data_IF_690709535304
#
_entry.id   IF_690709535304
#
_cell.length_a   1.000
_cell.length_b   1.000
_cell.length_c   1.000
_cell.angle_alpha   90.00
_cell.angle_beta   90.00
_cell.angle_gamma   90.00
#
_symmetry.space_group_name_H-M   'P 1'
#
loop_
_entity.id
_entity.type
_entity.pdbx_description
1 polymer ?
#
# COMPACT_ATOMS: atom_id res chain seq x y z
N UNK A 1 10.31 -63.72 -45.36
CA UNK A 1 9.22 -63.12 -44.01
C UNK A 1 9.72 -62.17 -43.68
N UNK A 2 9.77 -60.79 -43.54
CA UNK A 2 10.48 -59.48 -43.00
C UNK A 2 11.30 -59.31 -42.89
N UNK A 3 12.59 -58.33 -44.05
CA UNK A 3 12.00 -56.96 -44.37
C UNK A 3 12.86 -56.08 -44.42
N UNK A 4 12.81 -55.82 -45.02
CA UNK A 4 13.91 -54.46 -45.46
C UNK A 4 13.74 -53.22 -44.43
N UNK A 5 14.65 -53.04 -43.99
CA UNK A 5 15.07 -52.31 -43.10
C UNK A 5 16.46 -51.75 -42.89
N UNK A 6 17.29 -52.50 -42.57
CA UNK A 6 18.78 -52.00 -42.50
C UNK A 6 19.20 -51.50 -43.79
N UNK A 7 18.68 -51.28 -45.06
CA UNK A 7 19.24 -50.86 -45.85
C UNK A 7 18.80 -49.08 -45.99
N UNK A 8 17.98 -48.59 -44.96
CA UNK A 8 17.75 -47.61 -44.58
C UNK A 8 18.88 -46.98 -43.42
N UNK A 9 19.58 -47.89 -43.26
CA UNK A 9 21.03 -47.41 -42.32
C UNK A 9 22.18 -47.22 -43.24
N UNK A 10 21.97 -47.25 -44.48
CA UNK A 10 23.25 -47.38 -44.85
C UNK A 10 23.69 -45.52 -46.15
N UNK A 11 22.04 -45.20 -46.00
CA UNK A 11 21.21 -44.04 -47.16
C UNK A 11 21.37 -42.48 -45.75
N UNK A 12 21.90 -42.69 -45.14
CA UNK A 12 21.98 -41.15 -44.73
C UNK A 12 23.50 -40.67 -44.33
N UNK A 13 24.69 -41.53 -45.84
CA UNK A 13 25.82 -40.95 -45.79
C UNK A 13 25.86 -39.26 -46.10
N UNK A 14 24.99 -38.58 -44.90
CA UNK A 14 25.50 -37.01 -45.02
C UNK A 14 26.36 -36.94 -44.03
N UNK A 15 27.88 -36.71 -44.28
CA UNK A 15 28.11 -35.99 -45.37
C UNK A 15 27.36 -34.90 -46.07
N UNK A 16 26.58 -34.75 -45.33
CA UNK A 16 25.64 -33.49 -45.42
C UNK A 16 25.82 -32.52 -43.88
N UNK A 17 26.38 -31.25 -43.88
CA UNK A 17 26.95 -30.75 -43.23
C UNK A 17 26.16 -29.78 -41.81
N UNK A 18 26.71 -29.90 -40.82
CA UNK A 18 26.16 -28.50 -40.43
C UNK A 18 25.84 -28.93 -38.41
N UNK A 19 26.54 -29.13 -37.76
CA UNK A 19 26.48 -28.57 -36.06
C UNK A 19 25.77 -28.89 -35.17
N UNK A 20 26.37 -29.82 -34.29
CA UNK A 20 26.27 -29.90 -32.56
C UNK A 20 25.53 -29.87 -32.00
N UNK A 21 24.41 -30.76 -31.50
CA UNK A 21 25.37 -31.62 -29.99
C UNK A 21 24.07 -32.81 -29.72
N UNK A 22 23.99 -33.70 -29.05
CA UNK A 22 23.90 -33.66 -27.48
C UNK A 22 24.91 -34.20 -26.61
N UNK A 23 25.20 -34.14 -25.25
CA UNK A 23 25.30 -35.18 -24.35
C UNK A 23 26.16 -35.35 -23.33
N UNK A 24 26.77 -34.41 -22.70
CA UNK A 24 27.68 -34.06 -21.42
C UNK A 24 28.64 -34.97 -20.75
N UNK A 25 28.78 -34.89 -19.60
CA UNK A 25 29.18 -33.53 -18.53
C UNK A 25 30.49 -33.23 -18.55
N UNK A 26 30.97 -31.86 -18.55
CA UNK A 26 31.69 -30.74 -18.02
C UNK A 26 32.17 -29.59 -19.45
N UNK A 27 31.22 -28.64 -18.68
CA UNK A 27 30.89 -27.73 -19.62
C UNK A 27 31.79 -26.47 -19.82
N UNK A 28 32.47 -26.22 -20.91
CA UNK A 28 33.25 -25.19 -21.52
C UNK A 28 33.22 -23.60 -21.14
N UNK A 29 34.19 -23.03 -21.01
CA UNK A 29 34.02 -21.09 -21.04
C UNK A 29 32.61 -20.88 -21.90
N UNK A 30 32.22 -19.73 -20.56
CA UNK A 30 31.40 -19.00 -20.89
C UNK A 30 32.25 -17.57 -20.69
N UNK A 31 31.94 -17.01 -21.69
CA UNK A 31 31.95 -15.46 -21.81
C UNK A 31 31.20 -15.01 -20.42
N UNK A 32 31.65 -14.01 -19.44
CA UNK A 32 30.64 -13.45 -18.37
C UNK A 32 30.16 -12.50 -19.26
N UNK A 33 29.24 -12.41 -20.11
CA UNK A 33 27.74 -11.35 -20.14
C UNK A 33 27.04 -11.72 -19.01
N UNK A 34 27.41 -10.93 -18.24
CA UNK A 34 26.65 -10.72 -16.80
C UNK A 34 25.69 -9.46 -17.18
N UNK A 35 24.34 -10.06 -18.18
CA UNK A 35 23.07 -9.77 -18.46
C UNK A 35 22.72 -9.11 -16.92
N UNK A 36 22.91 -8.12 -16.57
CA UNK A 36 21.95 -7.38 -15.50
C UNK A 36 20.54 -7.79 -15.77
N UNK A 37 19.45 -8.23 -15.31
CA UNK A 37 17.82 -7.97 -14.72
C UNK A 37 18.13 -6.84 -13.49
N UNK A 38 18.18 -5.80 -14.01
CA UNK A 38 17.68 -4.71 -13.21
C UNK A 38 17.39 -5.19 -11.82
N UNK A 39 17.75 -4.97 -10.56
CA UNK A 39 17.57 -4.80 -9.31
C UNK A 39 16.41 -3.84 -9.25
N UNK A 40 15.28 -3.83 -9.55
CA UNK A 40 14.39 -2.99 -9.44
C UNK A 40 13.56 -4.09 -8.43
N UNK A 41 13.99 -4.50 -7.33
CA UNK A 41 13.72 -4.71 -6.16
C UNK A 41 12.76 -3.66 -5.47
N UNK A 42 12.10 -2.73 -5.74
CA UNK A 42 11.22 -1.62 -5.17
C UNK A 42 10.09 -2.88 -4.20
N UNK A 43 10.33 -3.32 -3.39
CA UNK A 43 9.23 -3.56 -2.70
C UNK A 43 8.38 -2.57 -2.14
N UNK A 44 7.42 -2.30 -3.52
CA UNK A 44 6.42 -1.36 -3.24
C UNK A 44 5.87 -1.96 -2.35
N UNK A 45 5.06 -1.92 -0.87
CA UNK A 45 3.99 -2.69 -0.49
C UNK A 45 3.30 -2.19 -1.19
N UNK A 46 2.26 -2.64 -1.62
CA UNK A 46 1.09 -2.05 -2.16
C UNK A 46 -0.03 -1.09 -1.69
N UNK A 47 -0.11 0.43 -2.14
CA UNK A 47 -0.50 1.36 -1.06
C UNK A 47 -1.92 0.88 -0.31
N UNK A 48 -2.30 0.39 -0.89
CA UNK A 48 -3.75 -0.46 -0.07
C UNK A 48 -3.41 -1.36 0.96
N UNK A 49 -2.82 -1.54 1.45
CA UNK A 49 -1.79 -1.85 2.88
C UNK A 49 -1.50 -0.91 3.32
N UNK A 50 -1.34 0.35 3.16
CA UNK A 50 -0.37 1.29 4.51
C UNK A 50 -1.45 1.56 5.23
N UNK A 51 -0.80 2.39 6.58
CA UNK A 51 -1.57 2.48 7.52
C UNK A 51 -2.35 3.64 7.50
N UNK A 52 -3.83 3.78 8.17
CA UNK A 52 -4.99 4.52 7.63
C UNK A 52 -5.27 5.66 8.89
N UNK A 53 -4.55 5.06 9.93
CA UNK A 53 -4.55 6.24 11.11
C UNK A 53 -3.58 7.46 11.15
N UNK A 54 -4.24 8.17 11.89
CA UNK A 54 -3.49 9.56 11.74
C UNK A 54 -3.82 9.60 13.63
N UNK A 55 -2.49 9.83 14.23
CA UNK A 55 -2.41 9.37 15.88
C UNK A 55 -2.21 10.88 16.39
N UNK A 56 -2.81 11.39 17.59
CA UNK A 56 -3.14 12.03 17.99
C UNK A 56 -1.58 12.42 18.87
N UNK A 57 -0.81 13.30 18.73
CA UNK A 57 0.23 14.07 18.79
C UNK A 57 0.30 14.99 19.49
N UNK A 58 0.44 15.03 21.48
CA UNK A 58 0.32 16.57 22.18
C UNK A 58 1.73 17.16 22.18
N UNK A 59 2.65 16.71 21.59
CA UNK A 59 3.66 17.68 21.34
C UNK A 59 4.53 17.48 19.78
N UNK A 60 3.54 17.45 18.61
CA UNK A 60 3.97 17.83 17.24
C UNK A 60 3.48 19.20 16.94
N UNK A 61 4.97 19.95 16.84
CA UNK A 61 4.32 21.09 16.29
C UNK A 61 3.98 21.46 14.99
N UNK A 62 3.76 20.06 14.53
CA UNK A 62 2.98 19.62 12.86
C UNK A 62 1.66 20.56 12.70
N UNK A 63 1.65 21.54 12.61
CA UNK A 63 0.13 22.23 12.06
C UNK A 63 -0.45 21.08 10.73
N UNK A 64 0.32 20.21 10.05
CA UNK A 64 0.28 19.69 9.38
C UNK A 64 -0.24 18.48 9.22
N UNK A 65 -0.06 17.73 10.51
CA UNK A 65 -0.49 15.89 11.14
C UNK A 65 0.54 15.35 9.61
N UNK A 66 0.72 14.30 10.30
CA UNK A 66 1.22 12.78 9.09
C UNK A 66 0.75 12.52 8.44
N UNK A 67 1.42 12.42 7.01
CA UNK A 67 0.96 11.76 5.95
C UNK A 67 0.50 10.79 6.09
N UNK A 68 -0.41 9.76 5.47
CA UNK A 68 -1.26 9.16 5.00
C UNK A 68 -0.95 8.85 3.74
N UNK A 69 -0.36 7.80 3.09
CA UNK A 69 -0.85 7.20 1.27
C UNK A 69 -2.02 6.33 1.43
N UNK A 70 -2.73 6.76 0.17
CA UNK A 70 -3.82 5.63 -0.32
C UNK A 70 -3.41 6.03 -1.97
N UNK A 71 -4.35 4.80 -2.49
CA UNK A 71 -4.25 5.09 -3.69
C UNK A 71 -5.49 6.09 -4.11
N UNK A 72 -5.52 6.49 -5.63
CA UNK A 72 -6.66 7.81 -6.02
C UNK A 72 -8.12 6.93 -5.70
N UNK A 73 -8.15 5.17 -6.38
CA UNK A 73 -9.01 4.42 -6.51
C UNK A 73 -9.57 4.12 -5.06
N UNK A 74 -8.91 4.53 -3.96
CA UNK A 74 -8.80 4.08 -2.65
C UNK A 74 -10.15 4.97 -2.03
N UNK A 75 -11.30 3.77 -1.88
CA UNK A 75 -12.39 4.08 -0.81
C UNK A 75 -12.41 3.51 0.14
N UNK A 76 -12.15 3.92 1.22
CA UNK A 76 -12.20 2.82 2.63
C UNK A 76 -12.53 3.99 4.06
N UNK A 77 -11.85 3.20 5.47
CA UNK A 77 -12.31 4.08 6.58
C UNK A 77 -11.37 4.12 7.20
N UNK A 78 -10.85 5.81 7.44
CA UNK A 78 -9.54 6.45 8.06
C UNK A 78 -10.02 6.25 9.75
N UNK A 79 -9.10 5.95 10.33
CA UNK A 79 -8.62 6.14 11.76
C UNK A 79 -7.58 7.43 12.12
N UNK A 80 -8.83 8.26 13.00
CA UNK A 80 -7.87 9.29 14.54
C UNK A 80 -7.63 8.59 15.22
N UNK A 81 -6.62 8.19 15.98
CA UNK A 81 -6.27 7.70 17.23
C UNK A 81 -6.39 8.97 18.10
N UNK A 82 -7.23 9.33 19.22
CA UNK A 82 -6.99 9.59 20.36
C UNK A 82 -6.56 9.16 21.42
N UNK A 83 -6.53 7.75 22.02
CA UNK A 83 -5.91 7.08 22.80
C UNK A 83 -4.38 7.94 23.55
N UNK A 84 -3.75 8.96 23.32
CA UNK A 84 -2.75 9.37 23.53
C UNK A 84 -3.09 10.60 23.96
N UNK A 85 -4.55 11.30 23.71
CA UNK A 85 -4.84 12.55 24.49
C UNK A 85 -5.20 12.26 25.84
N UNK A 86 -4.75 13.11 26.51
CA UNK A 86 -4.50 13.56 28.27
C UNK A 86 -5.90 13.54 28.76
N UNK A 87 -6.71 14.13 28.03
CA UNK A 87 -8.53 14.18 28.40
C UNK A 87 -8.97 12.53 28.31
N UNK A 88 -8.74 12.29 27.15
CA UNK A 88 -9.20 10.56 27.02
C UNK A 88 -8.71 9.98 28.29
N UNK A 89 -7.34 9.62 28.58
CA UNK A 89 -6.27 8.95 29.16
C UNK A 89 -7.24 9.45 31.08
N UNK A 90 -7.67 10.59 30.64
CA UNK A 90 -8.22 11.55 32.15
C UNK A 90 -10.11 10.56 32.24
N UNK A 91 -10.28 9.65 31.53
CA UNK A 91 -11.81 9.45 31.21
C UNK A 91 -13.06 9.99 30.70
N UNK A 92 -12.17 11.22 30.13
CA UNK A 92 -13.52 11.71 29.52
C UNK A 92 -14.27 10.77 27.65
N UNK A 93 -15.19 10.97 27.43
CA UNK A 93 -15.54 10.43 26.32
C UNK A 93 -15.76 11.11 24.77
N UNK A 94 -15.54 10.82 23.60
CA UNK A 94 -16.02 11.46 22.67
C UNK A 94 -16.81 11.36 22.09
N UNK A 95 -17.93 12.69 22.42
CA UNK A 95 -19.26 12.73 21.87
C UNK A 95 -19.47 12.94 20.51
N UNK A 96 -18.57 13.35 19.42
CA UNK A 96 -18.46 13.27 17.79
C UNK A 96 -17.86 13.82 17.63
N UNK A 97 -17.62 14.33 16.03
CA UNK A 97 -16.27 14.81 15.36
C UNK A 97 -17.01 15.34 14.02
N UNK A 98 -15.85 16.13 12.97
CA UNK A 98 -15.74 16.91 12.34
C UNK A 98 -14.69 16.88 11.63
N UNK A 99 -14.83 16.17 9.83
CA UNK A 99 -13.40 16.60 9.64
C UNK A 99 -13.23 18.29 9.24
N UNK A 100 -12.31 18.99 8.84
CA UNK A 100 -12.24 19.72 8.77
C UNK A 100 -10.90 20.18 7.09
N UNK A 101 -10.97 21.03 6.15
CA UNK A 101 -10.57 20.41 4.55
C UNK A 101 -10.46 19.68 3.95
N UNK A 102 -9.62 19.08 3.18
CA UNK A 102 -9.53 18.04 2.62
C UNK A 102 -10.52 18.42 1.33
N UNK A 103 -10.45 19.78 0.66
CA UNK A 103 -11.28 19.76 -0.22
C UNK A 103 -11.06 18.79 -1.61
N UNK A 104 -11.93 18.40 -2.32
CA UNK A 104 -11.13 17.34 -3.15
C UNK A 104 -11.62 16.28 -3.07
N UNK A 105 -12.09 15.68 -1.69
CA UNK A 105 -12.53 14.71 -1.74
C UNK A 105 -13.76 14.58 -0.91
N UNK A 106 -14.40 13.17 -1.24
CA UNK A 106 -15.74 12.93 -0.87
C UNK A 106 -15.79 12.03 0.75
N UNK A 107 -15.58 13.31 1.83
CA UNK A 107 -15.73 13.01 3.07
C UNK A 107 -16.59 12.42 3.75
N UNK A 108 -16.98 11.19 4.54
CA UNK A 108 -18.29 10.94 4.65
C UNK A 108 -18.57 11.38 6.44
N UNK A 109 -20.03 10.89 6.77
CA UNK A 109 -19.77 11.21 8.47
C UNK A 109 -18.91 10.85 9.14
N UNK A 110 -18.85 11.05 10.21
CA UNK A 110 -17.62 11.37 11.37
C UNK A 110 -18.01 10.39 12.37
N UNK A 111 -17.74 9.02 12.63
CA UNK A 111 -18.05 8.65 13.79
C UNK A 111 -17.48 8.04 14.68
N UNK A 112 -17.85 7.73 15.94
CA UNK A 112 -17.22 7.32 17.18
C UNK A 112 -16.66 5.82 16.93
N UNK A 113 -15.49 5.57 17.11
CA UNK A 113 -14.86 4.21 16.80
C UNK A 113 -16.19 3.29 17.89
N UNK A 114 -16.58 2.37 17.28
CA UNK A 114 -17.73 1.61 18.13
C UNK A 114 -16.94 -0.09 17.85
N UNK A 115 -16.21 -0.28 17.48
CA UNK A 115 -15.37 -1.89 17.44
C UNK A 115 -14.13 -1.12 17.75
N UNK A 116 -12.94 -2.30 17.63
CA UNK A 116 -11.22 -1.85 17.86
C UNK A 116 -11.23 -1.60 16.38
N UNK A 117 -10.30 -0.51 15.98
CA UNK A 117 -9.74 -0.03 14.66
C UNK A 117 -7.95 0.03 14.33
N UNK A 118 -7.43 -0.60 13.53
CA UNK A 118 -6.11 0.01 13.03
C UNK A 118 -5.09 0.26 14.43
N UNK A 119 -5.09 -0.93 15.42
CA UNK A 119 -4.81 -0.92 16.55
C UNK A 119 -5.34 0.35 17.55
N UNK A 120 -6.51 0.97 17.28
CA UNK A 120 -7.77 1.66 18.32
C UNK A 120 -8.02 0.94 18.63
N UNK A 121 -8.61 1.59 20.36
CA UNK A 121 -9.30 0.17 20.88
C UNK A 121 -10.95 1.37 20.66
N UNK A 122 -11.91 0.59 20.88
CA UNK A 122 -13.49 1.02 20.72
C UNK A 122 -13.72 2.27 22.21
N UNK A 123 -14.04 3.72 21.37
CA UNK A 123 -14.19 4.37 22.47
C UNK A 123 -13.10 5.99 21.84
N UNK A 124 -11.73 5.01 21.67
CA UNK A 124 -10.74 5.95 21.73
C UNK A 124 -10.10 6.71 20.26
N UNK A 125 -11.18 6.78 19.61
CA UNK A 125 -10.65 7.21 18.01
C UNK A 125 -11.89 7.85 17.36
N UNK A 126 -11.87 8.22 16.63
CA UNK A 126 -12.84 8.51 15.22
C UNK A 126 -12.25 7.93 13.77
N UNK A 127 -13.76 7.14 13.02
CA UNK A 127 -13.61 7.17 11.91
C UNK A 127 -14.32 7.90 11.17
N UNK A 128 -13.82 7.15 9.38
CA UNK A 128 -14.41 8.51 8.78
C UNK A 128 -14.03 7.62 7.09
N UNK A 129 -15.43 7.34 6.70
CA UNK A 129 -14.78 6.88 5.17
C UNK A 129 -14.60 7.95 4.15
N UNK A 130 -13.04 8.07 3.66
CA UNK A 130 -12.89 9.26 2.47
C UNK A 130 -12.55 8.32 1.39
N UNK A 131 -13.05 9.09 0.34
CA UNK A 131 -13.09 8.71 -1.36
C UNK A 131 -13.06 9.34 -1.96
N UNK A 132 -12.72 9.43 -3.24
CA UNK A 132 -12.00 10.20 -4.77
C UNK A 132 -10.60 11.11 -3.89
N UNK A 133 -10.72 12.57 -4.43
CA UNK A 133 -9.44 12.85 -4.54
C UNK A 133 -8.63 12.27 -6.23
N UNK A 134 -7.86 12.98 -6.62
CA UNK A 134 -6.97 13.35 -7.75
C UNK A 134 -5.65 12.51 -7.35
N UNK A 135 -5.18 11.54 -8.26
CA UNK A 135 -3.98 10.98 -7.95
C UNK A 135 -3.10 11.95 -8.28
N UNK A 136 -1.83 12.21 -7.16
CA UNK A 136 -0.45 12.52 -7.12
C UNK A 136 -0.53 13.52 -6.82
N UNK A 137 -1.86 14.14 -6.16
CA UNK A 137 -2.19 15.44 -5.02
C UNK A 137 -2.36 14.90 -3.37
N UNK A 138 -1.90 16.23 -3.30
CA UNK A 138 -1.45 15.66 -1.29
C UNK A 138 -2.88 16.85 -0.70
N UNK A 139 -3.67 15.73 -0.06
CA UNK A 139 -4.54 16.76 1.03
C UNK A 139 -4.28 17.15 1.93
N UNK A 140 -4.48 18.48 2.54
CA UNK A 140 -4.81 18.99 4.14
C UNK A 140 -6.12 18.79 4.12
N UNK A 141 -6.04 17.90 5.77
CA UNK A 141 -7.07 18.15 6.53
C UNK A 141 -6.83 17.43 8.24
N UNK A 142 -7.89 18.16 8.88
CA UNK A 142 -8.22 17.82 10.24
C UNK A 142 -9.38 17.13 10.86
N UNK A 143 -9.76 16.50 11.82
CA UNK A 143 -9.86 15.91 12.29
C UNK A 143 -10.07 16.48 13.84
N UNK A 144 -11.46 17.11 14.04
CA UNK A 144 -11.69 17.62 15.34
C UNK A 144 -12.73 17.10 15.96
N UNK A 145 -12.46 16.07 17.14
CA UNK A 145 -13.19 15.65 18.22
C UNK A 145 -13.65 16.46 19.42
N UNK A 146 -14.69 16.42 19.52
CA UNK A 146 -15.62 17.06 20.61
C UNK A 146 -15.61 16.03 22.16
N UNK A 147 -15.39 16.47 23.06
CA UNK A 147 -15.21 15.84 24.54
C UNK A 147 -16.45 15.87 25.37
N UNK A 148 -17.10 15.21 26.35
CA UNK A 148 -17.93 14.93 27.23
C UNK A 148 -17.94 16.54 27.92
N UNK A 149 -16.82 17.15 27.83
CA UNK A 149 -17.06 18.06 28.49
C UNK A 149 -16.91 19.55 27.69
N UNK A 150 -16.99 19.42 26.58
CA UNK A 150 -17.77 20.43 25.55
C UNK A 150 -15.88 20.85 24.64
N UNK A 151 -14.96 20.39 25.27
CA UNK A 151 -13.51 20.69 24.62
C UNK A 151 -13.48 20.22 23.18
N UNK A 152 -13.21 20.58 22.57
CA UNK A 152 -12.27 20.32 21.11
C UNK A 152 -10.82 19.76 20.77
N UNK A 153 -10.26 18.69 20.18
CA UNK A 153 -9.29 18.25 20.49
C UNK A 153 -9.16 18.10 18.91
N UNK A 154 -8.06 18.51 17.96
CA UNK A 154 -7.94 19.07 16.90
C UNK A 154 -6.88 17.67 16.35
N UNK A 155 -7.04 16.36 15.25
CA UNK A 155 -5.97 16.03 15.09
C UNK A 155 -5.30 16.49 13.92
N UNK A 156 -4.21 16.79 13.32
CA UNK A 156 -4.13 17.51 12.01
C UNK A 156 -3.68 15.85 10.98
N UNK A 157 -4.09 16.37 9.85
CA UNK A 157 -3.74 15.40 8.98
C UNK A 157 -3.23 15.17 7.52
N UNK A 158 -2.35 14.68 6.82
CA UNK A 158 -2.23 14.29 5.53
C UNK A 158 -3.06 13.83 4.71
N UNK A 159 -3.32 13.60 3.88
CA UNK A 159 -3.53 12.27 2.53
C UNK A 159 -2.64 12.85 1.14
N UNK A 160 -1.93 11.84 0.80
CA UNK A 160 -1.41 11.82 -0.20
C UNK A 160 -1.79 10.53 -1.32
N UNK A 161 -2.66 11.08 -1.83
CA UNK A 161 -3.31 10.72 -3.34
C UNK A 161 -2.42 10.08 -4.56
N UNK A 162 -2.15 8.69 -4.44
CA UNK A 162 -0.84 8.53 -5.26
C UNK A 162 -1.73 8.01 -6.39
N UNK A 163 -1.03 7.90 -8.21
CA UNK A 163 -1.80 7.64 -9.30
C UNK A 163 -2.02 5.93 -8.81
N UNK A 164 -3.35 5.65 -9.50
CA UNK A 164 -3.05 4.09 -9.54
C UNK A 164 -2.03 4.16 -10.66
N UNK A 165 -1.11 2.73 -10.64
CA UNK A 165 -0.37 2.12 -10.99
C UNK A 165 -1.14 1.04 -11.56
N UNK A 166 -1.01 1.10 -12.97
CA UNK A 166 -2.29 -0.12 -13.31
C UNK A 166 -1.08 -1.27 -13.19
N UNK A 167 -1.89 -2.03 -12.60
CA UNK A 167 -1.01 -3.79 -11.99
C UNK A 167 -0.74 -5.00 -13.66
#
# INVERSE_FOLDING_TARGET
>A
MVGGWINAFLNLLGLGGGGSAPGGPGTPGGVFRRALPTWDRSIERAPSTWSRTWRYDPMALATEGVAVVAAESDDRDYGFDLSRCPEIRAGLTITGGAILGGSGLTIGAVSVLAEDFDDILAGEGLVVRISGGTGGTTYKLACRATLSNGRKVTVPGRLVKVRDYDS
#
